data_IF_632537145573
#
_entry.id   IF_632537145573
#
_cell.length_a   1.000
_cell.length_b   1.000
_cell.length_c   1.000
_cell.angle_alpha   90.00
_cell.angle_beta   90.00
_cell.angle_gamma   90.00
#
_symmetry.space_group_name_H-M   'P 1'
#
loop_
_entity.id
_entity.type
_entity.pdbx_description
1 polymer ?
#
# COMPACT_ATOMS: atom_id res chain seq x y z
N UNK A 1 25.60 -1.48 -20.82
CA UNK A 1 24.64 -1.52 -20.76
C UNK A 1 23.52 -2.28 -19.67
N UNK A 2 23.46 -2.20 -18.62
CA UNK A 2 22.55 -2.68 -17.48
C UNK A 2 21.34 -2.23 -17.35
N UNK A 3 20.19 -3.19 -17.66
CA UNK A 3 18.80 -2.85 -17.05
C UNK A 3 18.67 -3.55 -15.72
N UNK A 4 18.45 -2.67 -14.76
CA UNK A 4 18.43 -3.22 -13.21
C UNK A 4 16.92 -3.73 -13.46
N UNK A 5 16.64 -4.39 -13.14
CA UNK A 5 15.37 -5.03 -12.55
C UNK A 5 14.47 -4.26 -12.20
N UNK A 6 13.95 -3.61 -12.05
CA UNK A 6 12.47 -3.10 -11.27
C UNK A 6 11.75 -4.13 -10.50
N UNK A 7 12.83 -4.17 -9.35
CA UNK A 7 12.27 -4.95 -7.90
C UNK A 7 11.07 -4.55 -7.79
N UNK A 8 9.85 -5.09 -7.29
CA UNK A 8 8.34 -4.69 -6.75
C UNK A 8 8.67 -4.16 -5.64
N UNK A 9 7.75 -2.80 -5.52
CA UNK A 9 8.28 -1.92 -4.01
C UNK A 9 7.66 -2.82 -3.32
N UNK A 10 8.16 -3.34 -2.40
CA UNK A 10 7.49 -4.14 -0.94
C UNK A 10 7.03 -3.28 -0.18
N UNK A 11 6.00 -2.78 0.63
CA UNK A 11 5.64 -2.01 2.08
C UNK A 11 5.56 -2.67 2.95
N UNK A 12 6.24 -3.19 3.37
CA UNK A 12 6.16 -4.17 4.82
C UNK A 12 5.43 -3.61 6.21
N UNK A 13 6.06 -2.54 5.98
CA UNK A 13 5.36 -1.61 7.18
C UNK A 13 5.27 -0.24 7.19
N UNK A 14 4.60 0.29 8.33
CA UNK A 14 4.56 1.93 8.65
C UNK A 14 5.91 2.61 8.19
N UNK A 15 5.70 3.48 6.97
CA UNK A 15 6.56 4.16 6.17
C UNK A 15 7.34 3.81 5.44
N UNK A 16 7.42 2.72 5.03
CA UNK A 16 8.06 1.89 4.14
C UNK A 16 9.05 0.45 4.58
N UNK A 17 10.18 1.10 5.85
CA UNK A 17 11.02 0.49 6.10
C UNK A 17 10.48 0.80 7.55
N UNK A 18 11.36 -0.66 8.07
CA UNK A 18 12.01 0.16 10.32
C UNK A 18 12.22 0.71 10.37
N UNK A 19 13.15 1.99 9.53
CA UNK A 19 13.74 3.08 9.62
C UNK A 19 12.92 4.12 9.76
N UNK A 20 12.00 3.82 9.50
CA UNK A 20 10.63 5.22 8.93
C UNK A 20 10.60 5.81 8.12
N UNK A 21 11.34 5.67 6.63
CA UNK A 21 12.04 6.78 6.18
C UNK A 21 10.64 7.47 5.13
N UNK A 22 9.60 6.68 5.11
CA UNK A 22 8.34 6.81 4.08
C UNK A 22 9.12 7.65 2.70
N UNK A 23 8.27 7.58 1.66
CA UNK A 23 8.74 7.74 0.02
C UNK A 23 9.33 7.15 -0.66
N UNK A 24 8.53 6.82 -1.71
CA UNK A 24 9.66 5.79 -2.90
C UNK A 24 10.14 7.00 -3.20
N UNK A 25 11.53 6.61 -3.98
CA UNK A 25 11.94 8.17 -4.64
C UNK A 25 11.79 8.57 -6.15
N UNK A 26 10.53 8.41 -6.46
CA UNK A 26 10.03 8.23 -7.44
C UNK A 26 9.37 9.90 -7.63
N UNK A 27 9.20 10.46 -8.80
CA UNK A 27 8.19 12.02 -8.43
C UNK A 27 6.80 11.28 -7.97
N UNK A 28 5.96 12.11 -7.07
CA UNK A 28 4.81 11.88 -6.81
C UNK A 28 3.61 11.58 -8.13
N UNK A 29 2.85 10.66 -8.32
CA UNK A 29 2.62 10.51 -9.63
C UNK A 29 1.58 11.36 -9.96
N UNK A 30 1.34 12.48 -9.32
CA UNK A 30 -0.26 13.32 -8.79
C UNK A 30 -0.85 12.30 -8.35
N UNK A 31 -1.59 12.98 -7.88
CA UNK A 31 -3.10 12.48 -7.32
C UNK A 31 -3.58 12.10 -8.18
N UNK A 32 -4.44 10.61 -8.65
CA UNK A 32 -4.82 10.47 -9.80
C UNK A 32 -6.42 11.35 -9.16
N UNK A 33 -7.20 11.65 -10.57
CA UNK A 33 -7.93 12.07 -10.90
C UNK A 33 -9.37 11.61 -10.36
N UNK A 34 -9.50 9.93 -10.67
CA UNK A 34 -10.57 9.13 -10.24
C UNK A 34 -9.88 7.79 -9.92
N UNK A 35 -10.73 7.45 -9.14
CA UNK A 35 -10.07 6.06 -7.99
C UNK A 35 -10.19 4.95 -9.21
N UNK A 36 -9.32 4.44 -9.64
CA UNK A 36 -9.34 2.77 -10.58
C UNK A 36 -10.27 1.49 -9.41
N UNK A 37 -10.21 1.48 -8.50
CA UNK A 37 -11.01 0.77 -7.47
C UNK A 37 -11.58 1.78 -6.15
N UNK A 38 -13.16 0.93 -5.37
CA UNK A 38 -13.40 1.14 -4.44
C UNK A 38 -14.03 0.06 -3.54
N UNK A 39 -13.73 -0.45 -2.35
CA UNK A 39 -14.12 -1.47 -1.23
C UNK A 39 -15.18 -0.49 -0.38
N UNK A 40 -15.91 -1.01 0.25
CA UNK A 40 -16.79 -0.99 1.31
C UNK A 40 -16.02 -1.89 2.80
N UNK A 41 -15.97 -1.15 3.70
CA UNK A 41 -15.40 -2.53 4.60
C UNK A 41 -16.92 -1.90 6.28
N UNK A 42 -17.12 -3.14 6.70
CA UNK A 42 -18.05 -2.82 7.92
C UNK A 42 -17.57 -1.83 8.89
N UNK A 43 -16.11 -1.09 9.17
CA UNK A 43 -16.10 -0.85 10.28
C UNK A 43 -15.06 0.49 9.47
N UNK A 44 -14.22 1.33 10.26
CA UNK A 44 -13.65 2.39 10.42
C UNK A 44 -12.11 2.07 9.87
N UNK A 45 -11.04 2.14 9.04
CA UNK A 45 -9.56 2.37 8.66
C UNK A 45 -8.80 2.98 9.67
N UNK A 46 -8.48 2.93 10.29
CA UNK A 46 -8.06 3.89 10.79
C UNK A 46 -5.76 4.00 10.67
N UNK A 47 -5.60 2.55 10.10
CA UNK A 47 -4.21 2.13 9.80
C UNK A 47 -4.06 2.61 8.80
N UNK A 48 -2.39 2.86 8.50
CA UNK A 48 -2.07 2.83 7.63
C UNK A 48 -1.70 1.32 6.61
N UNK A 49 -2.50 1.28 5.47
CA UNK A 49 -2.16 -0.11 4.83
C UNK A 49 -0.92 -0.40 3.98
N UNK A 50 -0.43 -1.78 4.16
CA UNK A 50 0.56 -2.28 3.65
C UNK A 50 0.41 -3.05 2.31
N UNK A 51 1.27 -2.45 1.65
CA UNK A 51 1.18 -3.44 0.20
C UNK A 51 2.37 -4.49 0.17
N UNK A 52 2.12 -5.59 0.03
CA UNK A 52 3.07 -6.74 0.03
C UNK A 52 2.72 -8.02 -1.14
N UNK A 53 3.35 -8.09 -2.27
CA UNK A 53 2.64 -9.03 -3.70
C UNK A 53 1.61 -9.07 -3.71
N UNK A 54 0.94 -8.30 -3.72
CA UNK A 54 -0.48 -7.66 -4.48
C UNK A 54 -1.20 -7.80 -3.88
N UNK A 55 -1.39 -7.93 -2.50
CA UNK A 55 -2.04 -8.03 -1.34
C UNK A 55 -2.02 -6.18 -0.23
N UNK A 56 -2.63 -5.79 -0.29
CA UNK A 56 -2.80 -4.84 0.39
C UNK A 56 -3.75 -5.06 1.88
N UNK A 57 -2.85 -5.48 3.17
CA UNK A 57 -3.29 -5.41 4.09
C UNK A 57 -3.56 -4.11 5.19
N UNK A 58 -4.84 -4.42 5.61
CA UNK A 58 -5.34 -3.22 6.62
C UNK A 58 -6.34 -3.39 7.46
N UNK A 59 -5.95 -2.87 8.82
CA UNK A 59 -7.04 -2.97 9.78
C UNK A 59 -8.35 -2.54 10.04
N UNK A 60 -9.00 -2.82 10.05
CA UNK A 60 -10.32 -2.50 10.26
C UNK A 60 -11.19 -2.49 12.13
N UNK A 61 -12.32 -1.23 12.43
CA UNK A 61 -12.23 -1.58 13.75
C UNK A 61 -12.83 -2.04 13.98
N UNK A 62 -13.86 -3.22 13.11
CA UNK A 62 -14.89 -4.61 13.04
C UNK A 62 -13.76 -5.46 13.60
N UNK A 63 -12.56 -5.34 14.02
CA UNK A 63 -11.85 -6.36 14.99
C UNK A 63 -10.66 -7.58 13.61
N UNK A 64 -11.20 -7.00 12.46
CA UNK A 64 -10.66 -8.12 11.38
C UNK A 64 -9.53 -7.11 10.65
N UNK A 65 -8.25 -8.16 10.37
CA UNK A 65 -7.35 -8.24 9.61
C UNK A 65 -7.55 -7.96 7.99
N UNK A 66 -7.65 -7.44 7.02
CA UNK A 66 -8.14 -7.82 5.31
C UNK A 66 -6.82 -7.72 4.89
N UNK A 67 -6.58 -8.72 3.73
CA UNK A 67 -5.98 -8.87 2.75
C UNK A 67 -7.03 -8.47 1.52
N UNK A 68 -7.17 -7.40 0.70
CA UNK A 68 -7.50 -6.95 -0.44
C UNK A 68 -6.61 -7.05 -1.67
N UNK A 69 -6.96 -7.76 -2.81
CA UNK A 69 -6.12 -7.92 -3.68
C UNK A 69 -5.79 -6.14 -4.86
N UNK A 70 -5.25 -6.07 -5.40
CA UNK A 70 -4.67 -4.91 -5.72
C UNK A 70 -4.99 -4.53 -7.18
N UNK A 71 -5.35 -5.54 -7.35
CA UNK A 71 -5.32 -5.81 -9.30
C UNK A 71 -6.65 -5.74 -9.73
#
# INVERSE_FOLDING_TARGET
MGTTPTTPQNWPTFLGDNARRGGGSGEPAGTPSTPVWKKELPGMVVSSPVLQEELLYLACMDGSLYALDAN
#
